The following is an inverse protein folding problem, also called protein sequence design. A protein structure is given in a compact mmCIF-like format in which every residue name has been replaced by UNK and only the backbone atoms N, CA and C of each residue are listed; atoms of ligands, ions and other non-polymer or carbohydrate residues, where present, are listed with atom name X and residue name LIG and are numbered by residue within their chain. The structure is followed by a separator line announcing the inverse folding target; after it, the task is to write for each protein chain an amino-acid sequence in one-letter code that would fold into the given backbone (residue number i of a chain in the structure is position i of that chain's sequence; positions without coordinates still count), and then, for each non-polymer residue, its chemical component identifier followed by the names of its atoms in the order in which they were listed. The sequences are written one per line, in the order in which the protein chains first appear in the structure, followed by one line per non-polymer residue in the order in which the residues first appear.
data_IF_491175777324
#
_entry.id   IF_491175777324
#
_cell.length_a   1.000
_cell.length_b   1.000
_cell.length_c   1.000
_cell.angle_alpha   90.00
_cell.angle_beta   90.00
_cell.angle_gamma   90.00
#
_symmetry.space_group_name_H-M   'P 1'
#
loop_
_entity.id
_entity.type
_entity.pdbx_description
1 polymer ?
#
# COMPACT_ATOMS: atom_id res chain seq x y z
N UNK A 1 31.22 -26.67 -86.10
CA UNK A 1 30.57 -25.77 -85.18
C UNK A 1 29.76 -26.11 -84.25
N UNK A 2 30.35 -26.12 -83.12
CA UNK A 2 29.52 -27.08 -81.77
C UNK A 2 29.48 -26.23 -80.86
N UNK A 3 28.48 -26.28 -80.23
CA UNK A 3 28.13 -25.28 -79.06
C UNK A 3 28.48 -26.31 -77.79
N UNK A 4 28.63 -25.00 -76.86
CA UNK A 4 29.56 -25.84 -75.14
C UNK A 4 28.36 -24.50 -74.38
N UNK A 5 27.52 -24.94 -73.84
CA UNK A 5 27.11 -24.96 -72.35
C UNK A 5 28.02 -24.62 -71.58
N UNK A 6 27.06 -23.03 -70.68
CA UNK A 6 28.12 -23.02 -69.20
C UNK A 6 27.12 -22.26 -68.22
N UNK A 7 27.17 -23.21 -67.17
CA UNK A 7 25.74 -22.61 -66.07
C UNK A 7 26.32 -21.65 -65.50
N UNK A 8 25.51 -20.43 -65.39
CA UNK A 8 25.62 -19.75 -63.82
C UNK A 8 24.38 -19.90 -62.68
N UNK A 9 25.02 -20.43 -61.57
CA UNK A 9 24.32 -20.68 -60.34
C UNK A 9 24.31 -19.82 -59.87
N UNK A 10 22.55 -19.56 -59.62
CA UNK A 10 22.13 -18.49 -58.63
C UNK A 10 22.29 -19.23 -57.22
N UNK A 11 22.62 -18.04 -56.03
CA UNK A 11 22.12 -17.96 -55.04
C UNK A 11 21.08 -17.83 -54.39
N UNK A 12 20.52 -18.69 -53.79
CA UNK A 12 18.96 -17.99 -52.86
C UNK A 12 19.71 -18.26 -52.04
N UNK A 13 19.44 -16.82 -51.43
CA UNK A 13 19.60 -16.72 -49.85
C UNK A 13 18.18 -16.40 -48.96
N UNK A 14 17.92 -17.72 -48.55
CA UNK A 14 16.41 -17.64 -47.85
C UNK A 14 16.65 -16.88 -46.12
N UNK A 15 16.12 -15.42 -45.94
CA UNK A 15 16.42 -14.99 -45.42
C UNK A 15 14.62 -14.94 -44.29
N UNK A 16 14.96 -15.78 -43.10
CA UNK A 16 13.57 -16.14 -42.23
C UNK A 16 13.05 -14.80 -41.20
N UNK A 17 12.27 -14.73 -41.77
CA UNK A 17 11.34 -13.00 -40.42
C UNK A 17 10.62 -13.83 -40.02
N UNK A 18 11.15 -14.22 -38.65
CA UNK A 18 10.09 -14.78 -37.44
C UNK A 18 9.57 -13.60 -36.87
N UNK A 19 7.70 -13.06 -37.85
CA UNK A 19 7.25 -12.26 -36.80
C UNK A 19 6.24 -12.60 -35.64
N UNK A 20 7.32 -11.35 -34.78
CA UNK A 20 6.63 -11.93 -33.56
C UNK A 20 5.36 -10.93 -32.85
N UNK A 21 4.75 -12.02 -32.84
CA UNK A 21 2.83 -11.37 -32.61
C UNK A 21 2.97 -10.99 -31.28
N UNK A 22 2.69 -9.10 -31.34
CA UNK A 22 3.03 -8.54 -29.95
C UNK A 22 1.89 -8.76 -28.65
N UNK A 23 1.82 -10.04 -28.33
CA UNK A 23 1.02 -10.45 -26.39
C UNK A 23 0.33 -9.17 -26.00
N UNK A 24 -0.12 -7.90 -26.57
CA UNK A 24 -0.88 -7.07 -25.69
C UNK A 24 -1.21 -8.23 -24.41
N UNK A 25 -0.37 -7.25 -23.31
CA UNK A 25 -1.07 -7.93 -21.99
C UNK A 25 -2.11 -6.99 -21.74
N UNK A 26 -3.62 -7.49 -21.73
CA UNK A 26 -4.44 -6.92 -21.65
C UNK A 26 -4.30 -6.22 -19.59
N UNK A 27 -3.82 -5.28 -19.16
CA UNK A 27 -3.74 -4.89 -18.04
C UNK A 27 -5.04 -4.76 -17.53
N UNK A 28 -5.59 -5.38 -16.63
CA UNK A 28 -6.43 -5.49 -15.81
C UNK A 28 -6.59 -3.99 -14.70
N UNK A 29 -7.83 -3.72 -15.26
CA UNK A 29 -8.18 -2.68 -14.67
C UNK A 29 -8.51 -2.97 -13.06
N UNK A 30 -6.90 -2.21 -12.24
CA UNK A 30 -7.34 -2.83 -10.95
C UNK A 30 -8.22 -1.55 -10.18
N UNK A 31 -9.88 -2.01 -9.74
CA UNK A 31 -10.82 -1.00 -9.30
C UNK A 31 -9.10 -0.42 -7.87
N UNK A 32 -9.20 0.99 -7.74
CA UNK A 32 -8.38 1.47 -6.60
C UNK A 32 -9.47 1.83 -5.60
N UNK A 33 -8.42 1.86 -4.79
CA UNK A 33 -8.39 1.86 -3.41
C UNK A 33 -9.31 2.70 -2.93
N UNK A 34 -10.51 2.52 -2.55
CA UNK A 34 -11.68 4.13 -2.02
C UNK A 34 -10.69 4.83 -0.73
N UNK A 35 -10.98 6.05 -1.04
CA UNK A 35 -10.90 7.03 0.22
C UNK A 35 -11.87 7.76 0.44
N UNK A 36 -11.69 8.62 1.70
CA UNK A 36 -12.72 8.85 2.53
C UNK A 36 -12.82 10.65 3.01
N UNK A 37 -10.91 10.68 2.94
CA UNK A 37 -10.60 11.81 2.99
C UNK A 37 -8.96 11.91 3.50
N UNK A 38 -8.79 13.52 3.82
CA UNK A 38 -7.27 13.52 3.22
C UNK A 38 -6.57 14.05 5.36
N UNK A 39 -5.40 14.63 5.54
CA UNK A 39 -4.84 15.43 6.24
C UNK A 39 -4.38 16.91 5.62
N UNK A 40 -4.99 18.03 5.76
CA UNK A 40 -4.12 19.28 5.05
C UNK A 40 -2.90 19.50 4.78
N UNK A 41 -1.69 18.40 5.32
CA UNK A 41 -0.06 18.19 5.23
C UNK A 41 -0.18 17.01 4.45
N UNK A 42 0.92 16.66 3.81
CA UNK A 42 1.10 15.72 3.22
C UNK A 42 2.94 15.22 3.93
N UNK A 43 2.85 16.04 5.27
CA UNK A 43 3.91 15.32 6.04
C UNK A 43 2.85 15.17 7.23
N UNK A 44 3.11 14.41 7.75
CA UNK A 44 1.90 13.47 8.67
C UNK A 44 3.06 13.12 10.10
N UNK A 45 2.80 13.88 10.98
CA UNK A 45 3.55 13.06 12.60
C UNK A 45 3.01 11.59 12.90
N UNK A 46 4.25 11.18 13.47
CA UNK A 46 3.58 10.01 14.29
C UNK A 46 4.21 9.35 15.32
N UNK A 47 3.17 9.17 16.71
CA UNK A 47 4.18 8.43 17.75
C UNK A 47 3.50 7.17 18.36
N UNK A 48 4.35 6.29 18.22
CA UNK A 48 4.18 5.11 18.85
C UNK A 48 4.51 5.28 20.55
N UNK A 49 2.66 4.75 20.57
CA UNK A 49 2.97 4.98 23.03
C UNK A 49 3.14 4.02 23.52
N UNK A 50 3.59 3.65 23.47
CA UNK A 50 4.23 2.11 24.04
C UNK A 50 6.09 1.84 24.11
N UNK A 51 6.04 0.83 25.25
CA UNK A 51 7.65 0.34 25.47
C UNK A 51 8.30 -0.52 24.62
N UNK A 52 7.27 -1.11 23.83
CA UNK A 52 7.88 -2.42 22.75
C UNK A 52 8.80 -1.88 21.76
N UNK A 53 10.20 -2.12 21.79
CA UNK A 53 10.83 -1.67 20.51
C UNK A 53 10.59 -2.74 19.27
N UNK A 54 9.79 -3.96 19.76
CA UNK A 54 9.11 -4.95 18.71
C UNK A 54 8.30 -4.24 17.85
N UNK A 55 7.29 -3.32 18.27
CA UNK A 55 6.38 -3.19 17.99
C UNK A 55 6.88 -1.43 17.40
N UNK A 56 7.53 -0.44 18.17
CA UNK A 56 8.06 0.34 17.54
C UNK A 56 8.51 0.00 16.39
N UNK A 57 9.35 -1.46 15.74
CA UNK A 57 9.70 -1.15 14.83
C UNK A 57 8.61 -1.85 14.17
N UNK A 58 7.48 -2.51 13.90
CA UNK A 58 6.61 -2.83 13.13
C UNK A 58 5.80 -1.74 12.51
N UNK A 59 5.31 -0.52 13.33
CA UNK A 59 5.29 0.60 13.00
C UNK A 59 6.09 1.41 12.37
N UNK A 60 7.38 1.84 12.54
CA UNK A 60 8.12 2.28 11.55
C UNK A 60 8.32 1.60 10.22
N UNK A 61 7.91 0.18 10.00
CA UNK A 61 8.08 -0.18 8.43
C UNK A 61 7.06 0.04 7.86
N UNK A 62 5.50 -0.23 8.89
CA UNK A 62 4.72 -0.03 8.12
C UNK A 62 4.50 1.76 7.70
N UNK A 63 5.09 2.89 8.03
CA UNK A 63 5.36 4.17 7.96
C UNK A 63 6.45 4.39 6.64
N UNK A 64 7.10 3.29 6.87
CA UNK A 64 8.11 3.26 5.01
C UNK A 64 7.46 2.18 3.94
N UNK A 65 6.32 1.88 4.17
CA UNK A 65 5.83 1.23 3.16
C UNK A 65 5.21 2.36 2.74
N UNK A 66 4.04 3.46 3.68
CA UNK A 66 3.41 4.41 2.54
C UNK A 66 4.16 5.44 2.29
N UNK A 67 5.48 5.70 2.88
CA UNK A 67 6.28 6.93 2.30
C UNK A 67 7.28 6.90 0.81
N UNK A 68 7.42 5.10 0.77
CA UNK A 68 7.60 4.72 -0.62
C UNK A 68 6.69 5.35 -1.43
N UNK A 69 5.55 5.54 -1.46
CA UNK A 69 4.27 5.87 -2.00
C UNK A 69 4.44 7.62 -2.86
N UNK A 70 5.90 7.94 -2.12
CA UNK A 70 5.88 9.41 -2.91
C UNK A 70 4.85 10.22 -2.16
N UNK A 71 3.67 9.97 -1.97
CA UNK A 71 2.45 10.86 -1.84
C UNK A 71 2.45 11.51 -0.60
N UNK A 72 2.64 10.74 0.49
CA UNK A 72 3.16 11.69 1.86
C UNK A 72 4.26 10.97 2.89
N UNK A 73 4.62 12.04 3.54
CA UNK A 73 5.83 11.91 4.19
C UNK A 73 5.63 11.39 5.69
N UNK A 74 5.33 10.30 6.60
CA UNK A 74 4.87 9.90 8.29
C UNK A 74 6.49 9.91 9.15
N UNK A 75 6.36 11.30 9.10
CA UNK A 75 7.68 11.54 10.33
C UNK A 75 7.29 11.05 11.91
N UNK A 76 8.35 10.06 12.66
CA UNK A 76 8.09 10.35 13.81
C UNK A 76 8.73 11.18 14.77
N UNK A 77 7.82 10.85 15.59
CA UNK A 77 7.52 12.29 17.00
C UNK A 77 7.86 11.23 18.17
N UNK A 78 8.68 11.89 18.93
CA UNK A 78 8.66 11.92 20.60
C UNK A 78 7.68 11.76 21.51
N UNK A 79 6.83 12.92 21.36
CA UNK A 79 5.81 12.90 22.07
C UNK A 79 4.31 12.77 21.61
N UNK A 80 3.67 12.33 22.24
CA UNK A 80 2.04 11.80 21.48
C UNK A 80 1.16 13.09 21.26
N UNK A 81 1.25 14.49 21.94
CA UNK A 81 0.83 15.39 21.99
C UNK A 81 1.16 16.28 20.86
N UNK A 82 2.39 16.08 20.38
CA UNK A 82 2.86 16.23 18.57
C UNK A 82 2.48 15.40 17.78
N UNK A 83 1.73 14.58 18.13
CA UNK A 83 1.61 13.53 16.98
C UNK A 83 0.65 13.87 16.80
N UNK A 84 -0.01 13.64 14.86
CA UNK A 84 -1.08 13.59 14.33
C UNK A 84 -1.87 12.34 14.25
N UNK A 85 -1.13 11.19 14.09
CA UNK A 85 -1.14 10.11 14.46
C UNK A 85 -0.59 9.00 16.01
N UNK A 86 -1.38 8.86 16.89
CA UNK A 86 -1.07 7.85 17.96
C UNK A 86 -1.20 6.61 17.32
N UNK A 87 0.03 5.58 17.62
CA UNK A 87 -0.26 3.98 17.55
C UNK A 87 -0.15 3.83 19.02
N UNK A 88 -0.44 2.58 18.80
CA UNK A 88 -0.88 1.62 20.03
C UNK A 88 -0.52 0.49 20.01
N UNK A 89 -0.35 -0.69 20.94
CA UNK A 89 -0.77 -2.03 21.23
C UNK A 89 -1.64 -2.52 22.04
N UNK A 90 -2.58 -3.12 22.07
CA UNK A 90 -3.58 -3.32 23.11
C UNK A 90 -3.88 -5.03 23.51
N UNK A 91 -5.05 -5.11 23.91
CA UNK A 91 -5.37 -6.15 24.24
C UNK A 91 -6.97 -5.96 23.66
N UNK A 92 -7.19 -7.36 22.95
CA UNK A 92 -9.31 -7.35 23.07
C UNK A 92 -9.49 -8.94 23.63
N UNK A 93 -10.65 -8.48 23.55
CA UNK A 93 -11.04 -10.27 23.76
C UNK A 93 -10.88 -11.10 22.49
N UNK A 94 -10.52 -12.06 22.10
CA UNK A 94 -9.78 -13.25 21.56
C UNK A 94 -10.72 -13.18 20.17
N UNK A 95 -12.23 -14.05 20.72
CA UNK A 95 -13.13 -13.74 20.30
C UNK A 95 -13.45 -13.13 19.09
N UNK A 96 -13.13 -11.77 19.43
CA UNK A 96 -13.52 -10.35 18.31
C UNK A 96 -12.63 -11.08 16.65
N UNK A 97 -11.58 -11.51 16.80
CA UNK A 97 -10.50 -11.58 15.88
C UNK A 97 -10.14 -10.62 15.39
N UNK A 98 -10.32 -9.25 15.59
CA UNK A 98 -10.13 -7.85 15.82
C UNK A 98 -8.20 -7.29 15.57
N UNK A 99 -7.59 -7.70 14.58
CA UNK A 99 -6.19 -7.93 14.47
C UNK A 99 -5.65 -6.03 14.78
N UNK A 100 -6.14 -5.48 14.73
CA UNK A 100 -6.24 -3.82 14.69
C UNK A 100 -7.38 -2.87 14.20
N UNK A 101 -7.15 -1.81 15.18
CA UNK A 101 -8.16 -0.58 15.12
C UNK A 101 -7.82 0.21 14.96
N UNK A 102 -8.24 1.19 13.76
CA UNK A 102 -7.87 2.91 13.80
C UNK A 102 -9.12 3.72 13.95
N UNK A 103 -8.94 4.98 14.99
CA UNK A 103 -10.24 5.71 14.93
C UNK A 103 -9.43 6.96 14.83
N UNK A 104 -10.58 8.04 14.11
CA UNK A 104 -10.13 8.82 13.48
C UNK A 104 -11.06 10.28 13.89
N UNK A 105 -10.93 11.36 13.94
CA UNK A 105 -11.59 12.91 13.93
C UNK A 105 -11.44 13.71 12.99
N UNK A 106 -12.61 14.33 12.45
CA UNK A 106 -12.16 15.02 11.16
C UNK A 106 -12.85 16.27 11.00
N UNK A 107 -13.05 17.13 10.25
CA UNK A 107 -13.90 18.23 9.67
C UNK A 107 -15.02 17.77 8.76
N UNK A 108 -16.39 17.83 8.34
CA UNK A 108 -16.74 17.75 6.96
C UNK A 108 -16.59 18.78 6.26
N UNK A 109 -16.43 18.51 5.06
CA UNK A 109 -15.89 19.43 3.79
C UNK A 109 -16.44 19.09 2.34
N UNK A 110 -17.36 19.59 1.99
CA UNK A 110 -17.71 19.55 0.58
C UNK A 110 -17.24 18.70 -0.62
N UNK A 111 -15.43 18.67 -0.34
CA UNK A 111 -14.64 17.96 -1.32
C UNK A 111 -14.06 16.75 -0.40
N UNK A 112 -14.54 16.32 0.30
CA UNK A 112 -14.22 14.98 1.36
C UNK A 112 -13.50 15.54 2.84
N UNK A 113 -13.63 14.89 3.57
CA UNK A 113 -12.85 14.82 4.85
C UNK A 113 -11.76 15.53 4.97
N UNK A 114 -11.64 16.39 6.16
CA UNK A 114 -10.26 17.01 6.70
C UNK A 114 -10.15 16.20 8.10
N UNK A 115 -9.13 15.12 7.93
CA UNK A 115 -8.27 14.94 9.02
C UNK A 115 -7.86 15.47 10.28
N UNK A 116 -8.08 15.27 11.75
CA UNK A 116 -7.23 16.49 12.23
C UNK A 116 -6.76 15.58 13.24
N UNK A 117 -7.34 14.42 13.85
CA UNK A 117 -6.58 13.27 14.71
C UNK A 117 -6.58 12.04 14.37
N UNK A 118 -5.85 11.05 14.68
CA UNK A 118 -6.06 9.56 14.74
C UNK A 118 -5.28 9.08 15.82
N UNK A 119 -5.80 7.19 15.50
CA UNK A 119 -4.94 6.46 16.58
C UNK A 119 -5.37 4.97 16.65
N UNK A 120 -4.33 4.53 16.12
CA UNK A 120 -4.33 3.19 15.37
C UNK A 120 -3.40 2.17 16.18
N UNK A 121 -4.60 1.25 16.58
CA UNK A 121 -3.97 0.14 17.53
C UNK A 121 -3.66 -1.11 16.79
N UNK A 122 -2.71 -1.64 17.24
CA UNK A 122 -2.60 -3.45 17.14
C UNK A 122 -3.28 -4.38 18.46
N UNK A 123 -3.72 -5.00 17.88
CA UNK A 123 -4.24 -5.98 19.18
C UNK A 123 -3.08 -7.17 19.27
N UNK A 124 -2.35 -7.33 19.79
CA UNK A 124 -1.18 -8.23 20.51
C UNK A 124 -1.59 -9.72 20.41
N UNK A 125 -2.71 -9.93 21.56
CA UNK A 125 -2.86 -11.16 21.96
C UNK A 125 -3.56 -11.76 20.90
N UNK A 126 -4.05 -11.24 19.86
CA UNK A 126 -5.29 -11.94 18.96
C UNK A 126 -4.20 -12.29 17.37
N UNK A 127 -2.85 -11.12 16.91
CA UNK A 127 -1.83 -11.28 16.31
C UNK A 127 -1.06 -12.76 17.08
N UNK A 128 -0.67 -12.61 17.80
CA UNK A 128 0.13 -13.64 18.68
C UNK A 128 -0.84 -15.39 18.65
N UNK A 129 -2.12 -15.03 19.41
CA UNK A 129 -2.73 -16.11 19.24
C UNK A 129 -2.88 -17.04 17.99
N UNK A 130 -3.01 -15.86 16.85
CA UNK A 130 -3.87 -16.37 15.21
C UNK A 130 -1.48 -16.45 14.51
N UNK A 131 -0.31 -16.48 15.64
CA UNK A 131 0.67 -17.00 15.23
C UNK A 131 0.81 -16.16 14.01
N UNK A 132 0.81 -14.69 14.29
CA UNK A 132 1.42 -13.67 12.74
C UNK A 132 2.72 -13.50 12.95
N UNK A 133 3.40 -13.60 11.70
CA UNK A 133 4.77 -13.56 11.68
C UNK A 133 5.40 -11.83 11.98
N UNK A 134 6.45 -11.74 11.92
CA UNK A 134 6.68 -10.07 11.65
C UNK A 134 6.16 -9.17 10.84
N UNK A 135 5.96 -9.89 9.43
CA UNK A 135 5.97 -9.10 8.33
C UNK A 135 4.25 -9.15 8.46
N UNK A 136 3.65 -9.98 8.33
CA UNK A 136 1.96 -10.21 8.50
C UNK A 136 2.01 -8.51 9.56
N UNK A 137 2.36 -8.55 10.66
CA UNK A 137 1.82 -7.63 11.90
C UNK A 137 2.12 -6.19 10.80
N UNK A 138 3.45 -6.23 10.48
CA UNK A 138 3.65 -4.59 9.90
C UNK A 138 2.52 -4.72 8.50
N UNK A 139 1.69 -5.80 7.85
CA UNK A 139 1.29 -5.62 6.86
C UNK A 139 -0.11 -4.74 7.68
N UNK A 140 -0.62 -5.61 8.61
CA UNK A 140 -1.70 -5.06 9.63
C UNK A 140 -1.58 -3.46 9.85
N UNK A 141 -0.45 -3.13 10.58
CA UNK A 141 -0.17 -2.04 11.12
C UNK A 141 -0.30 -0.90 9.52
N UNK A 142 0.13 -1.39 8.66
CA UNK A 142 0.16 -0.45 7.06
C UNK A 142 -1.29 -0.49 7.04
N UNK A 143 -2.06 -1.26 6.88
CA UNK A 143 -3.59 -1.36 6.93
C UNK A 143 -4.17 -0.10 7.96
N UNK A 144 -3.92 -0.31 9.44
CA UNK A 144 -4.50 0.29 10.28
C UNK A 144 -4.10 2.13 10.09
N UNK A 145 -2.74 2.12 9.41
CA UNK A 145 -1.73 3.71 8.66
C UNK A 145 -3.00 3.82 7.86
N UNK A 146 -3.23 3.04 6.93
CA UNK A 146 -3.91 3.57 5.46
C UNK A 146 -5.26 3.92 5.68
N UNK A 147 -6.03 3.66 7.08
CA UNK A 147 -7.29 4.14 7.70
C UNK A 147 -7.13 5.18 8.54
N UNK A 148 -6.07 5.97 8.80
CA UNK A 148 -5.40 7.26 9.36
C UNK A 148 -4.81 8.11 8.35
N UNK A 149 -4.88 7.83 7.33
CA UNK A 149 -4.41 8.07 6.51
C UNK A 149 -5.55 8.96 5.11
N UNK A 150 -6.79 7.91 5.49
CA UNK A 150 -7.73 8.48 4.82
C UNK A 150 -8.43 7.63 3.75
N UNK A 151 -7.88 6.36 3.93
CA UNK A 151 -8.41 5.06 3.17
C UNK A 151 -9.78 4.37 3.49
N UNK A 152 -10.60 3.60 2.26
CA UNK A 152 -11.55 2.59 3.01
C UNK A 152 -10.95 1.65 2.72
N UNK A 153 -11.31 0.54 2.92
CA UNK A 153 -11.25 -1.17 2.39
C UNK A 153 -11.13 -1.01 0.93
N UNK A 154 -10.42 -1.67 0.67
CA UNK A 154 -10.34 -2.25 -1.18
C UNK A 154 -11.16 -3.93 -0.90
N UNK A 155 -12.02 -3.60 -2.23
CA UNK A 155 -12.33 -5.18 -2.68
C UNK A 155 -11.60 -5.70 -3.37
N UNK A 156 -10.22 -5.21 -3.69
CA UNK A 156 -9.00 -5.93 -4.16
C UNK A 156 -7.97 -7.01 -3.08
N UNK A 157 -8.21 -8.02 -3.86
CA UNK A 157 -7.55 -8.67 -2.82
C UNK A 157 -5.85 -8.56 -2.62
N UNK A 158 -5.12 -8.39 -3.55
CA UNK A 158 -3.84 -7.55 -3.56
C UNK A 158 -3.61 -6.21 -3.00
N UNK A 159 -4.51 -5.45 -2.42
CA UNK A 159 -4.25 -4.23 -1.44
C UNK A 159 -3.96 -4.54 0.11
N UNK A 160 -3.47 -3.90 0.61
CA UNK A 160 -2.97 -3.80 1.69
C UNK A 160 -4.38 -3.41 2.58
N UNK A 161 -4.86 -2.80 2.07
CA UNK A 161 -6.59 -2.17 2.31
C UNK A 161 -7.72 -3.02 2.13
N UNK A 162 -7.21 -4.22 1.56
CA UNK A 162 -8.27 -5.59 1.58
C UNK A 162 -8.46 -5.95 3.06
N UNK A 163 -9.84 -6.06 3.97
CA UNK A 163 -10.05 -5.81 5.17
C UNK A 163 -9.83 -7.51 6.00
N UNK A 164 -9.51 -8.02 5.35
CA UNK A 164 -8.67 -9.93 5.61
C UNK A 164 -7.37 -9.69 5.21
N UNK A 165 -6.67 -9.22 4.78
CA UNK A 165 -5.36 -9.43 3.84
C UNK A 165 -4.18 -9.05 4.86
N UNK A 166 -3.54 -9.75 5.10
CA UNK A 166 -2.29 -9.96 6.15
C UNK A 166 -0.82 -10.20 5.34
N UNK A 167 -0.77 -10.45 3.56
CA UNK A 167 0.04 -11.02 3.28
C UNK A 167 0.60 -9.64 1.69
N UNK A 168 -0.14 -9.09 1.93
CA UNK A 168 0.53 -8.05 1.08
C UNK A 168 0.65 -6.42 1.30
N UNK A 169 1.63 -5.89 0.98
CA UNK A 169 2.03 -4.47 1.47
C UNK A 169 1.64 -3.70 0.68
N UNK A 170 1.63 -2.03 1.06
CA UNK A 170 1.23 -1.13 0.70
C UNK A 170 1.98 -1.37 -1.54
N UNK A 171 0.36 -1.58 -2.50
CA UNK A 171 0.87 -1.47 -3.44
C UNK A 171 0.19 0.00 -4.69
N UNK A 172 0.20 -0.40 -5.62
CA UNK A 172 0.30 0.49 -6.68
C UNK A 172 -1.18 1.22 -6.48
N UNK A 173 -1.92 0.34 -6.50
CA UNK A 173 -3.66 0.87 -6.21
C UNK A 173 -4.06 1.66 -5.22
N UNK A 174 -2.86 1.20 -3.74
CA UNK A 174 -3.27 1.98 -2.77
C UNK A 174 -2.41 3.26 -2.90
N UNK A 175 -1.46 3.25 -3.69
CA UNK A 175 -0.87 4.36 -4.11
C UNK A 175 -1.75 5.96 -4.61
N UNK A 176 -2.41 5.20 -5.71
CA UNK A 176 -3.38 5.71 -6.79
C UNK A 176 -4.06 6.69 -5.45
N UNK A 177 -4.96 5.64 -4.70
CA UNK A 177 -5.75 5.74 -3.85
C UNK A 177 -5.25 7.13 -3.05
N UNK A 178 -4.20 7.34 -2.73
CA UNK A 178 -3.22 8.42 -1.73
C UNK A 178 -3.37 9.23 -2.91
N UNK A 179 -2.84 9.27 -4.01
CA UNK A 179 -2.19 10.61 -4.67
C UNK A 179 -4.27 11.44 -4.66
N UNK A 180 -5.06 10.11 -5.32
CA UNK A 180 -6.80 11.05 -5.31
C UNK A 180 -6.93 11.60 -3.95
N UNK A 181 -6.93 10.71 -2.80
CA UNK A 181 -7.01 11.60 -1.48
C UNK A 181 -6.47 13.14 -1.03
N UNK A 182 -5.19 13.20 -1.43
CA UNK A 182 -4.31 14.17 -1.33
C UNK A 182 -4.42 15.00 -2.87
N UNK A 183 -4.37 15.02 -3.51
CA UNK A 183 -4.71 15.87 -4.75
C UNK A 183 -4.67 17.07 -4.74
N UNK A 184 -5.32 17.92 -3.57
CA UNK A 184 -5.50 19.58 -2.98
C UNK A 184 -4.63 20.06 -2.06
N UNK A 185 -4.02 18.57 -1.34
CA UNK A 185 -3.18 18.99 -0.36
C UNK A 185 -1.62 19.51 -0.54
N UNK A 186 -1.13 19.71 0.42
CA UNK A 186 1.27 20.22 0.31
C UNK A 186 1.11 19.94 1.44
#
# INVERSE_FOLDING_TARGET
MKRFMKFMSVAATVCATLWGVPTQATAVATTPTPHWGSWQSTTITYCYQGSSTYYRTIWKNAAKQWNQTGTVKLTAVKNPKQADVVLKTGRVAVRSKVSGLTKYRYYARQDGHEIVSAKASLHHNVLSRYRYTKQQRTNVAAHELGHALGLSHSTCKLSVMHPTNRYRKVNHQDRLALKRAYRKRK
#
